data_IF_918946342782
#
_entry.id   IF_918946342782
#
_cell.length_a   1.000
_cell.length_b   1.000
_cell.length_c   1.000
_cell.angle_alpha   90.00
_cell.angle_beta   90.00
_cell.angle_gamma   90.00
#
_symmetry.space_group_name_H-M   'P 1'
#
loop_
_entity.id
_entity.type
_entity.pdbx_description
1 polymer ?
#
# COMPACT_ATOMS: atom_id res chain seq x y z
N UNK A 1 7.37 -9.35 25.55
CA UNK A 1 6.07 -9.32 24.92
C UNK A 1 6.12 -8.01 23.92
N UNK A 2 6.27 -7.53 22.76
CA UNK A 2 6.83 -7.04 22.18
C UNK A 2 5.65 -6.95 20.64
N UNK A 3 4.74 -5.98 20.90
CA UNK A 3 3.00 -5.96 20.43
C UNK A 3 3.87 -6.09 18.99
N UNK A 4 3.40 -7.28 18.26
CA UNK A 4 2.82 -7.04 16.88
C UNK A 4 2.83 -6.32 16.25
N UNK A 5 3.21 -5.44 15.06
CA UNK A 5 3.33 -4.39 14.65
C UNK A 5 1.88 -4.07 13.90
N UNK A 6 0.92 -3.56 14.71
CA UNK A 6 -0.49 -3.47 13.75
C UNK A 6 -0.84 -2.25 13.42
N UNK A 7 -1.42 -1.68 12.43
CA UNK A 7 -1.78 -0.69 11.57
C UNK A 7 -2.99 -0.04 12.65
N UNK A 8 -3.08 0.84 12.95
CA UNK A 8 -3.84 1.53 13.72
C UNK A 8 -4.50 2.31 12.59
N UNK A 9 -5.58 1.74 12.28
CA UNK A 9 -6.95 1.67 11.06
C UNK A 9 -7.39 3.16 11.53
N UNK A 10 -7.27 4.05 13.07
CA UNK A 10 -8.09 5.16 13.16
C UNK A 10 -6.88 6.45 12.31
N UNK A 11 -5.72 6.27 12.31
CA UNK A 11 -5.26 7.47 11.71
C UNK A 11 -4.69 6.80 10.33
N UNK A 12 -4.41 5.47 9.93
CA UNK A 12 -4.45 4.80 8.65
C UNK A 12 -4.84 5.58 7.34
N UNK A 13 -6.53 5.31 7.97
CA UNK A 13 -7.55 5.55 6.49
C UNK A 13 -7.56 6.92 6.46
N UNK A 14 -8.11 7.77 7.16
CA UNK A 14 -8.12 9.54 6.89
C UNK A 14 -6.94 10.09 6.70
N UNK A 15 -5.52 9.82 7.26
CA UNK A 15 -4.52 10.51 6.51
C UNK A 15 -4.30 9.91 5.24
N UNK A 16 -4.42 8.34 4.61
CA UNK A 16 -4.34 7.87 3.68
C UNK A 16 -5.24 8.79 2.51
N UNK A 17 -6.25 8.58 2.70
CA UNK A 17 -7.57 8.89 1.97
C UNK A 17 -7.22 10.51 2.02
N UNK A 18 -6.58 11.04 2.78
CA UNK A 18 -6.89 13.14 2.44
C UNK A 18 -5.45 13.23 1.70
N UNK A 19 -4.56 12.30 1.84
CA UNK A 19 -3.53 12.31 0.56
C UNK A 19 -4.44 12.16 -0.79
N UNK A 20 -4.71 11.32 -0.60
CA UNK A 20 -5.25 10.82 -2.32
C UNK A 20 -6.47 11.99 -2.95
N UNK A 21 -6.94 12.93 -1.69
CA UNK A 21 -7.82 13.24 -2.25
C UNK A 21 -7.22 14.92 -2.72
N UNK A 22 -6.54 15.44 -1.92
CA UNK A 22 -5.29 16.35 -2.31
C UNK A 22 -5.24 16.35 -3.77
N UNK A 23 -4.04 14.94 -3.55
CA UNK A 23 -3.42 14.33 -5.32
C UNK A 23 -4.69 14.84 -6.27
N UNK A 24 -5.96 13.93 -5.63
CA UNK A 24 -6.67 13.80 -6.88
C UNK A 24 -7.70 15.37 -7.40
N UNK A 25 -7.05 16.13 -6.84
CA UNK A 25 -7.67 17.87 -7.33
C UNK A 25 -5.98 18.38 -8.18
N UNK A 26 -5.45 17.28 -8.57
CA UNK A 26 -4.60 17.49 -9.52
C UNK A 26 -4.95 16.70 -10.87
N UNK A 27 -5.48 15.88 -11.13
CA UNK A 27 -6.42 15.37 -12.03
C UNK A 27 -7.34 15.80 -12.50
N UNK A 28 -7.21 16.21 -14.04
CA UNK A 28 -8.03 16.66 -14.74
C UNK A 28 -9.39 16.11 -15.64
N UNK A 29 -9.12 14.64 -15.41
CA UNK A 29 -9.95 13.94 -15.54
C UNK A 29 -10.83 13.03 -15.06
N UNK A 30 -12.03 12.59 -15.23
CA UNK A 30 -12.38 11.54 -14.71
C UNK A 30 -11.71 10.12 -14.30
N UNK A 31 -11.66 9.97 -15.25
CA UNK A 31 -10.73 8.67 -15.56
C UNK A 31 -9.31 8.45 -14.69
N UNK A 32 -8.64 9.51 -14.79
CA UNK A 32 -7.37 9.55 -14.09
C UNK A 32 -7.97 9.56 -12.74
N UNK A 33 -8.81 10.02 -11.98
CA UNK A 33 -9.37 9.95 -10.29
C UNK A 33 -9.60 8.41 -10.44
N UNK A 34 -10.68 7.75 -11.39
CA UNK A 34 -11.16 6.31 -11.25
C UNK A 34 -9.58 5.47 -10.87
N UNK A 35 -8.28 5.99 -12.06
CA UNK A 35 -7.23 4.89 -11.88
C UNK A 35 -6.30 5.54 -10.56
N UNK A 36 -6.45 6.62 -10.13
CA UNK A 36 -5.99 7.16 -8.80
C UNK A 36 -6.25 6.06 -7.67
N UNK A 37 -8.07 6.52 -8.05
CA UNK A 37 -8.94 5.31 -6.56
C UNK A 37 -8.30 4.09 -6.91
N UNK A 38 -8.36 3.34 -8.36
CA UNK A 38 -7.53 1.41 -8.44
C UNK A 38 -6.17 1.85 -7.42
N UNK A 39 -5.29 2.57 -8.12
CA UNK A 39 -4.09 2.69 -7.43
C UNK A 39 -4.01 2.76 -5.75
N UNK A 40 -5.07 3.20 -5.31
CA UNK A 40 -4.96 4.04 -3.58
C UNK A 40 -5.16 2.14 -3.09
N UNK A 41 -6.17 1.42 -3.69
CA UNK A 41 -7.25 -0.01 -3.18
C UNK A 41 -5.69 -0.73 -3.14
N UNK A 42 -5.22 -0.61 -4.52
CA UNK A 42 -3.87 -1.66 -4.76
C UNK A 42 -2.68 -1.45 -3.44
N UNK A 43 -2.74 0.28 -3.17
CA UNK A 43 -1.27 0.57 -2.32
C UNK A 43 -2.13 0.01 -1.12
N UNK A 44 -3.19 0.18 -0.47
CA UNK A 44 -3.59 -0.58 0.84
C UNK A 44 -3.58 -2.05 0.97
N UNK A 45 -4.10 -2.97 0.06
CA UNK A 45 -3.96 -3.88 -0.06
C UNK A 45 -2.33 -4.76 0.02
N UNK A 46 -1.79 -3.85 -0.81
CA UNK A 46 -0.12 -3.72 -0.45
C UNK A 46 0.61 -3.32 0.92
N UNK A 47 -0.36 -2.71 1.46
CA UNK A 47 0.44 -2.46 2.97
C UNK A 47 -0.24 -3.19 3.70
N UNK A 48 -1.08 -3.53 3.61
CA UNK A 48 -1.51 -5.22 4.00
C UNK A 48 -1.00 -6.15 4.43
N UNK A 49 -0.34 -6.81 3.56
CA UNK A 49 0.50 -7.66 2.79
C UNK A 49 1.93 -7.35 3.42
N UNK A 50 2.57 -6.36 3.61
CA UNK A 50 3.57 -6.07 3.94
C UNK A 50 3.72 -6.21 5.15
N UNK A 51 2.47 -5.73 6.40
CA UNK A 51 2.29 -5.60 7.67
C UNK A 51 2.46 -7.56 8.05
N UNK A 52 1.47 -7.89 7.66
CA UNK A 52 1.37 -9.61 7.68
C UNK A 52 2.91 -10.04 7.47
N UNK A 53 3.74 -9.93 6.06
CA UNK A 53 5.09 -10.46 6.08
C UNK A 53 6.08 -10.04 7.31
N UNK A 54 5.85 -8.58 7.34
CA UNK A 54 6.64 -8.18 8.40
C UNK A 54 6.85 -8.85 9.75
N UNK A 55 5.04 -9.09 9.76
CA UNK A 55 4.85 -9.68 11.70
C UNK A 55 4.73 -11.58 11.55
N UNK A 56 5.17 -11.55 10.27
CA UNK A 56 5.32 -13.23 10.24
C UNK A 56 7.01 -13.41 10.25
N UNK A 57 7.42 -12.50 9.43
CA UNK A 57 9.10 -12.66 9.76
C UNK A 57 9.46 -12.60 11.18
N UNK A 58 8.69 -11.66 12.10
CA UNK A 58 9.08 -11.47 13.31
C UNK A 58 9.17 -12.38 14.14
N UNK A 59 7.29 -13.08 14.36
CA UNK A 59 7.34 -14.39 14.73
C UNK A 59 7.84 -15.70 14.61
N UNK A 60 8.51 -15.96 13.16
CA UNK A 60 9.18 -17.03 13.41
C UNK A 60 11.19 -16.96 13.38
N UNK A 61 11.27 -14.97 13.40
CA UNK A 61 12.42 -15.11 13.85
C UNK A 61 12.76 -15.23 15.97
N UNK A 62 11.57 -15.07 16.33
CA UNK A 62 11.46 -15.49 17.53
C UNK A 62 10.90 -17.12 17.90
N UNK A 63 11.14 -17.95 16.73
CA UNK A 63 10.81 -19.91 17.15
C UNK A 63 9.28 -19.97 17.43
N UNK A 64 8.29 -18.89 16.84
CA UNK A 64 6.89 -19.19 17.20
C UNK A 64 6.30 -19.98 15.75
N UNK A 65 5.68 -21.30 15.88
CA UNK A 65 5.18 -22.05 14.98
C UNK A 65 3.87 -20.71 13.70
N UNK A 66 4.76 -20.56 12.35
CA UNK A 66 3.51 -19.71 11.74
C UNK A 66 3.34 -20.46 10.65
N UNK A 67 1.97 -20.14 10.50
CA UNK A 67 1.15 -21.05 9.74
C UNK A 67 2.12 -21.41 7.89
N UNK A 68 1.69 -22.65 7.21
CA UNK A 68 2.25 -22.88 6.20
C UNK A 68 1.81 -21.54 4.66
N UNK A 69 1.42 -20.57 4.93
CA UNK A 69 1.74 -19.58 3.95
C UNK A 69 3.39 -19.16 3.64
N UNK A 70 4.11 -19.70 2.32
CA UNK A 70 4.86 -19.19 2.08
C UNK A 70 5.34 -17.13 2.05
N UNK A 71 6.27 -17.24 3.03
CA UNK A 71 6.79 -15.29 2.95
C UNK A 71 6.63 -15.10 1.16
N UNK A 72 7.52 -16.03 0.62
CA UNK A 72 7.78 -16.10 -0.65
C UNK A 72 6.64 -15.52 -1.30
N UNK A 73 5.03 -16.37 -0.83
CA UNK A 73 4.25 -16.38 -1.71
C UNK A 73 3.63 -14.54 -1.51
N UNK A 74 3.48 -13.99 -0.49
CA UNK A 74 2.87 -13.26 -0.12
C UNK A 74 4.08 -11.78 -0.99
N UNK A 75 4.93 -11.95 -1.14
CA UNK A 75 6.21 -11.24 -1.74
C UNK A 75 5.86 -11.44 -3.35
N UNK A 76 5.64 -12.07 -3.75
CA UNK A 76 5.14 -12.32 -5.15
C UNK A 76 4.06 -11.73 -5.72
N UNK A 77 2.74 -11.90 -4.74
CA UNK A 77 1.56 -10.92 -5.00
C UNK A 77 1.58 -9.75 -4.90
N UNK A 78 2.31 -9.36 -4.12
CA UNK A 78 3.16 -7.98 -3.89
C UNK A 78 3.86 -7.31 -4.87
N UNK A 79 4.69 -7.96 -5.62
CA UNK A 79 5.34 -7.74 -6.48
C UNK A 79 4.52 -7.06 -8.01
N UNK A 80 3.57 -8.59 -8.02
CA UNK A 80 2.13 -8.36 -8.85
C UNK A 80 1.81 -7.32 -8.83
N UNK A 81 1.19 -6.86 -7.63
CA UNK A 81 0.09 -5.98 -7.30
C UNK A 81 0.73 -4.25 -7.86
N UNK A 82 2.02 -4.43 -7.37
CA UNK A 82 2.64 -3.34 -8.06
C UNK A 82 3.07 -3.24 -9.35
N UNK A 83 3.43 -4.38 -10.31
CA UNK A 83 3.05 -3.97 -11.23
C UNK A 83 1.86 -3.50 -12.01
N UNK A 84 0.93 -4.42 -11.48
CA UNK A 84 -0.29 -3.82 -11.56
C UNK A 84 -1.13 -2.50 -11.95
N UNK A 85 -0.54 -1.93 -10.66
CA UNK A 85 -0.51 -0.22 -10.28
C UNK A 85 0.16 0.84 -11.18
N UNK A 86 1.36 -0.04 -11.27
CA UNK A 86 2.21 0.50 -12.28
C UNK A 86 1.65 0.55 -13.84
N UNK A 87 1.41 -0.59 -13.97
CA UNK A 87 0.91 -0.65 -16.05
C UNK A 87 -0.41 0.17 -15.83
N UNK A 88 -1.81 0.31 -15.07
CA UNK A 88 -2.37 0.61 -15.09
C UNK A 88 -2.25 2.62 -15.16
N UNK A 89 -1.35 3.06 -13.99
CA UNK A 89 -1.18 4.41 -14.19
C UNK A 89 -0.34 4.75 -15.41
N UNK A 90 0.34 3.70 -16.05
CA UNK A 90 1.67 4.64 -17.09
C UNK A 90 0.03 4.41 -18.22
N UNK A 91 -0.62 3.03 -18.46
CA UNK A 91 -1.58 3.44 -19.59
C UNK A 91 -2.73 4.08 -19.59
N UNK A 92 -3.14 4.67 -18.59
CA UNK A 92 -4.23 5.44 -18.53
C UNK A 92 -3.77 6.86 -17.86
N UNK A 93 -2.86 7.17 -17.34
CA UNK A 93 -2.16 8.66 -16.75
C UNK A 93 -1.73 9.31 -17.62
N UNK A 94 -0.95 8.55 -18.56
CA UNK A 94 0.13 8.23 -19.42
C UNK A 94 1.37 9.50 -18.82
N UNK A 95 1.79 10.92 -19.02
CA UNK A 95 3.27 11.53 -18.58
C UNK A 95 2.20 12.16 -17.31
N UNK A 96 1.47 11.63 -16.54
CA UNK A 96 1.15 12.20 -15.19
C UNK A 96 1.45 11.25 -14.38
N UNK A 97 1.70 9.93 -14.48
CA UNK A 97 1.84 8.95 -13.56
C UNK A 97 2.75 9.58 -12.15
N UNK A 98 3.14 10.25 -12.44
CA UNK A 98 3.86 11.07 -11.24
C UNK A 98 3.24 11.69 -9.94
N UNK A 99 1.92 11.59 -10.31
CA UNK A 99 0.95 12.08 -9.14
C UNK A 99 0.98 10.67 -8.37
N UNK A 100 0.34 9.29 -9.03
CA UNK A 100 0.21 8.32 -8.29
C UNK A 100 1.15 7.96 -8.01
N UNK A 101 3.20 7.91 -8.24
CA UNK A 101 3.80 7.88 -7.73
C UNK A 101 4.34 8.30 -6.80
N UNK A 102 3.87 10.28 -6.56
CA UNK A 102 4.18 10.29 -5.39
C UNK A 102 2.99 10.41 -4.35
N UNK A 103 1.94 9.69 -4.96
CA UNK A 103 0.82 9.17 -3.61
C UNK A 103 1.09 8.15 -3.18
N UNK A 104 1.99 7.10 -3.73
CA UNK A 104 2.50 5.90 -3.17
C UNK A 104 3.00 6.48 -2.15
N UNK A 105 4.11 7.26 -2.69
CA UNK A 105 5.25 7.72 -1.56
C UNK A 105 4.62 7.97 0.01
N UNK A 106 4.03 9.16 -0.07
CA UNK A 106 3.19 9.41 0.70
C UNK A 106 2.44 8.61 1.72
N UNK A 107 2.04 7.57 0.94
CA UNK A 107 0.93 6.46 1.66
C UNK A 107 1.92 5.37 2.60
N UNK A 108 2.96 4.70 1.97
CA UNK A 108 4.32 4.70 2.68
C UNK A 108 5.04 5.39 3.90
N UNK A 109 4.64 6.77 3.95
CA UNK A 109 5.10 7.56 5.23
C UNK A 109 4.23 7.62 6.08
N UNK A 110 2.68 7.34 5.61
CA UNK A 110 1.68 7.10 6.24
C UNK A 110 1.39 5.99 7.27
N UNK A 111 1.56 4.95 6.47
CA UNK A 111 2.18 3.71 7.07
C UNK A 111 3.06 3.71 8.34
N UNK A 112 4.14 4.26 7.41
CA UNK A 112 5.30 4.24 8.24
C UNK A 112 5.00 5.06 9.71
N UNK A 113 4.23 6.04 9.96
CA UNK A 113 3.51 6.53 10.91
C UNK A 113 2.57 5.55 11.99
N UNK A 114 1.61 5.26 10.90
CA UNK A 114 0.43 4.24 11.86
C UNK A 114 0.54 3.30 11.93
N UNK A 115 2.40 2.50 12.09
CA UNK A 115 2.30 1.38 13.04
C UNK A 115 3.11 2.02 14.50
N UNK A 116 2.36 1.20 15.22
CA UNK A 116 2.41 1.07 16.34
C UNK A 116 2.98 -0.77 16.95
#
# INVERSE_FOLDING_TARGET
MRDAKKIDWKFYLPLSLASTILLGFFCQNLLEIYVLIGVYLVVVINHLLLVKATTRILFTAEGQKTGSTSIVLINLVKLSLLFLALSLGIHFIGDRIIISIINYCFQMVVLAISLK
#
